data_IF_737905969698
#
_entry.id   IF_737905969698
#
_cell.length_a   1.000
_cell.length_b   1.000
_cell.length_c   1.000
_cell.angle_alpha   90.00
_cell.angle_beta   90.00
_cell.angle_gamma   90.00
#
_symmetry.space_group_name_H-M   'P 1'
#
loop_
_entity.id
_entity.type
_entity.pdbx_description
1 polymer ?
#
# COMPACT_ATOMS: atom_id res chain seq x y z
N UNK A 1 -25.32 -21.91 -6.87
CA UNK A 1 -24.14 -22.40 -7.76
C UNK A 1 -22.97 -22.35 -7.92
N UNK A 2 -22.23 -21.47 -7.71
CA UNK A 2 -20.73 -20.99 -7.65
C UNK A 2 -20.03 -21.59 -6.41
N UNK A 3 -20.70 -21.94 -5.40
CA UNK A 3 -20.00 -22.70 -4.13
C UNK A 3 -20.07 -24.16 -4.15
N UNK A 4 -19.91 -25.46 -4.66
CA UNK A 4 -20.56 -26.69 -4.15
C UNK A 4 -18.89 -27.12 -3.98
N UNK A 5 -19.13 -27.94 -3.25
CA UNK A 5 -17.90 -28.85 -3.02
C UNK A 5 -17.05 -29.54 -4.21
N UNK A 6 -18.08 -30.03 -5.34
CA UNK A 6 -17.91 -30.73 -6.47
C UNK A 6 -17.66 -29.56 -7.94
N UNK A 7 -17.68 -28.21 -7.28
CA UNK A 7 -17.36 -27.16 -8.36
C UNK A 7 -15.96 -26.72 -8.06
N UNK A 8 -15.47 -26.52 -6.74
CA UNK A 8 -13.64 -26.37 -6.07
C UNK A 8 -13.35 -27.55 -6.31
N UNK A 9 -13.77 -28.65 -6.48
CA UNK A 9 -12.46 -29.68 -6.84
C UNK A 9 -12.01 -29.84 -8.40
N UNK A 10 -13.20 -29.30 -9.27
CA UNK A 10 -12.44 -29.10 -10.49
C UNK A 10 -12.15 -28.10 -10.70
N UNK A 11 -11.97 -26.74 -10.11
CA UNK A 11 -11.73 -25.36 -10.49
C UNK A 11 -10.34 -26.28 -9.77
N UNK A 12 -10.09 -26.88 -8.84
CA UNK A 12 -8.22 -27.04 -8.38
C UNK A 12 -7.96 -27.94 -9.13
N UNK A 13 -8.36 -28.81 -9.50
CA UNK A 13 -7.84 -29.87 -10.40
C UNK A 13 -7.67 -29.48 -11.73
N UNK A 14 -8.19 -28.30 -12.36
CA UNK A 14 -7.97 -27.40 -13.76
C UNK A 14 -6.68 -26.86 -13.36
N UNK A 15 -6.33 -26.22 -12.32
CA UNK A 15 -5.45 -25.60 -11.63
C UNK A 15 -3.90 -26.14 -11.49
N UNK A 16 -3.68 -27.58 -10.69
CA UNK A 16 -3.20 -28.57 -10.80
C UNK A 16 -2.76 -28.65 -12.28
N UNK A 17 -3.87 -28.87 -13.20
CA UNK A 17 -3.66 -29.67 -14.60
C UNK A 17 -2.54 -28.56 -15.35
N UNK A 18 -2.82 -27.22 -15.49
CA UNK A 18 -2.66 -26.11 -16.01
C UNK A 18 -1.47 -25.66 -15.12
N UNK A 19 -0.99 -25.34 -14.06
CA UNK A 19 0.42 -25.54 -12.93
C UNK A 19 1.56 -26.56 -13.90
N UNK A 20 0.94 -27.59 -14.08
CA UNK A 20 2.17 -28.98 -14.47
C UNK A 20 2.37 -28.54 -15.87
N UNK A 21 1.42 -28.17 -16.85
CA UNK A 21 1.62 -27.46 -17.99
C UNK A 21 2.85 -26.23 -17.86
N UNK A 22 2.23 -25.51 -17.36
CA UNK A 22 3.56 -24.15 -17.23
C UNK A 22 4.51 -24.83 -16.78
N UNK A 23 4.80 -25.82 -15.56
CA UNK A 23 6.07 -25.82 -15.49
C UNK A 23 7.17 -26.90 -16.35
N UNK A 24 6.21 -27.53 -17.51
CA UNK A 24 6.83 -27.97 -18.69
C UNK A 24 7.24 -27.20 -19.95
N UNK A 25 6.48 -25.89 -19.85
CA UNK A 25 6.66 -24.70 -20.79
C UNK A 25 7.25 -24.41 -20.65
N UNK A 26 8.44 -24.45 -21.82
CA UNK A 26 9.61 -23.51 -22.34
C UNK A 26 9.50 -22.39 -22.30
N UNK A 27 8.54 -21.67 -22.43
CA UNK A 27 7.97 -20.12 -23.18
C UNK A 27 9.18 -19.59 -22.24
N UNK A 28 9.62 -18.59 -22.47
CA UNK A 28 10.27 -17.57 -21.41
C UNK A 28 9.20 -16.44 -21.22
N UNK A 29 8.99 -16.73 -19.74
CA UNK A 29 8.37 -15.57 -19.06
C UNK A 29 9.29 -14.88 -18.14
N UNK A 30 8.94 -13.29 -18.49
CA UNK A 30 9.59 -12.28 -17.54
C UNK A 30 8.58 -11.58 -16.85
N UNK A 31 7.43 -12.29 -16.14
CA UNK A 31 6.43 -11.97 -14.96
C UNK A 31 5.74 -13.37 -14.76
N UNK A 32 5.42 -13.47 -13.55
CA UNK A 32 4.61 -14.48 -13.04
C UNK A 32 3.36 -13.83 -11.93
N UNK A 33 2.44 -13.71 -12.06
CA UNK A 33 1.56 -12.95 -11.36
C UNK A 33 0.42 -13.99 -10.67
N UNK A 34 0.42 -14.05 -9.52
CA UNK A 34 -0.38 -14.97 -8.34
C UNK A 34 -1.16 -14.34 -7.29
N UNK A 35 -2.44 -14.55 -7.22
CA UNK A 35 -3.15 -13.54 -6.99
C UNK A 35 -4.61 -14.08 -5.98
N UNK A 36 -5.00 -13.64 -4.85
CA UNK A 36 -6.29 -14.90 -3.89
C UNK A 36 -7.34 -14.91 -5.54
N UNK A 37 -8.08 -14.29 -6.16
CA UNK A 37 -8.48 -14.14 -7.60
C UNK A 37 -8.27 -15.35 -8.12
N UNK A 38 -6.97 -15.66 -8.39
CA UNK A 38 -7.00 -16.84 -9.63
C UNK A 38 -6.77 -17.97 -8.62
N UNK A 39 -6.08 -18.02 -7.22
CA UNK A 39 -5.98 -19.03 -6.50
C UNK A 39 -6.48 -18.67 -4.63
N UNK A 40 -7.55 -19.49 -4.60
CA UNK A 40 -7.88 -19.06 -3.41
C UNK A 40 -7.16 -20.49 -2.20
N UNK A 41 -6.29 -20.31 -1.96
CA UNK A 41 -5.47 -21.27 -0.95
C UNK A 41 -6.31 -21.33 0.32
N UNK A 42 -6.99 -20.47 1.04
CA UNK A 42 -7.61 -20.76 2.05
C UNK A 42 -8.71 -21.66 2.20
N UNK A 43 -9.35 -22.15 0.82
CA UNK A 43 -10.20 -23.00 0.38
C UNK A 43 -10.04 -24.65 -0.16
N UNK A 44 -8.84 -24.52 -0.32
CA UNK A 44 -7.90 -25.81 -0.39
C UNK A 44 -8.17 -26.46 0.89
N UNK A 45 -7.67 -28.18 0.87
CA UNK A 45 -7.34 -28.83 1.75
C UNK A 45 -5.34 -29.18 2.43
N UNK A 46 -5.50 -29.39 3.01
CA UNK A 46 -3.81 -29.46 3.32
C UNK A 46 -3.17 -30.02 2.28
N UNK A 47 -3.60 -30.86 1.72
CA UNK A 47 -3.04 -31.96 0.79
C UNK A 47 -2.64 -30.89 -0.68
N UNK A 48 -3.95 -30.07 -1.15
CA UNK A 48 -4.50 -29.42 -2.28
C UNK A 48 -3.10 -28.06 -1.99
N UNK A 49 -3.42 -27.50 -1.04
CA UNK A 49 -2.34 -26.02 -0.60
C UNK A 49 -0.59 -26.78 -0.74
N UNK A 50 -0.58 -28.00 -0.26
CA UNK A 50 0.66 -28.44 -0.32
C UNK A 50 0.90 -28.49 -1.44
N UNK A 51 0.68 -29.21 -2.12
CA UNK A 51 0.64 -29.64 -4.01
C UNK A 51 0.94 -28.44 -4.32
N UNK A 52 -0.07 -27.57 -4.52
CA UNK A 52 0.07 -26.19 -5.36
C UNK A 52 1.37 -25.07 -4.83
N UNK A 53 1.78 -25.16 -3.32
CA UNK A 53 2.97 -24.96 -3.22
C UNK A 53 3.92 -25.16 -4.14
N UNK A 54 4.24 -26.57 -3.88
CA UNK A 54 5.23 -27.06 -4.54
C UNK A 54 5.21 -27.16 -6.05
N UNK A 55 4.22 -27.01 -6.42
CA UNK A 55 3.81 -26.48 -8.00
C UNK A 55 4.27 -25.36 -8.58
N UNK A 56 4.46 -24.39 -7.44
CA UNK A 56 4.59 -22.82 -7.67
C UNK A 56 6.11 -22.77 -7.63
N UNK A 57 6.38 -22.90 -6.12
CA UNK A 57 7.68 -22.83 -6.03
C UNK A 57 8.61 -23.50 -7.22
N UNK A 58 8.48 -25.30 -7.56
CA UNK A 58 9.07 -25.82 -8.91
C UNK A 58 9.35 -24.95 -10.04
N UNK A 59 8.09 -23.90 -10.56
CA UNK A 59 7.85 -23.07 -11.60
C UNK A 59 8.59 -21.99 -11.41
N UNK A 60 8.45 -21.45 -10.41
CA UNK A 60 9.70 -20.36 -9.86
C UNK A 60 11.16 -20.52 -10.00
N UNK A 61 11.57 -21.79 -9.63
CA UNK A 61 12.89 -22.41 -9.17
C UNK A 61 13.65 -22.22 -10.75
N UNK A 62 12.67 -22.86 -11.56
CA UNK A 62 13.01 -23.28 -13.29
C UNK A 62 12.98 -22.03 -14.17
N UNK A 63 12.30 -20.99 -13.51
CA UNK A 63 12.73 -19.74 -14.13
C UNK A 63 14.37 -18.53 -13.88
N UNK A 64 15.13 -18.62 -14.70
CA UNK A 64 16.74 -17.92 -14.19
C UNK A 64 16.46 -16.36 -14.95
N UNK A 65 15.39 -15.90 -15.66
CA UNK A 65 15.04 -14.28 -16.59
C UNK A 65 13.94 -13.79 -15.94
N UNK A 66 13.86 -14.13 -14.73
CA UNK A 66 12.06 -13.55 -13.75
C UNK A 66 12.74 -12.41 -13.67
N UNK A 67 11.67 -11.29 -14.07
CA UNK A 67 12.04 -9.51 -13.91
C UNK A 67 11.30 -9.27 -12.77
N UNK A 68 9.87 -10.02 -12.72
CA UNK A 68 8.74 -9.57 -11.52
C UNK A 68 8.29 -10.78 -11.24
N UNK A 69 7.47 -10.65 -9.89
CA UNK A 69 6.93 -11.26 -9.39
C UNK A 69 5.73 -10.72 -8.13
N UNK A 70 4.38 -11.47 -8.40
CA UNK A 70 3.40 -10.28 -7.81
C UNK A 70 2.82 -11.36 -6.95
N UNK A 71 2.63 -11.84 -5.42
CA UNK A 71 2.07 -12.85 -4.79
C UNK A 71 1.01 -12.06 -3.57
N UNK A 72 -0.34 -11.33 -4.31
CA UNK A 72 -1.37 -10.78 -3.50
C UNK A 72 -2.17 -11.60 -3.00
N UNK A 73 -3.03 -11.24 -1.61
CA UNK A 73 -3.69 -11.53 -0.96
C UNK A 73 -3.95 -13.47 -0.87
N UNK A 74 -2.87 -14.28 -1.09
CA UNK A 74 -2.48 -15.59 -1.07
C UNK A 74 -2.82 -16.15 0.16
N UNK A 75 -2.65 -15.21 1.70
CA UNK A 75 -2.79 -15.73 2.92
C UNK A 75 -1.63 -17.17 3.13
N UNK A 76 -0.89 -17.08 2.54
CA UNK A 76 0.47 -17.68 2.68
C UNK A 76 0.71 -18.12 3.90
N UNK A 77 1.32 -19.28 4.82
CA UNK A 77 2.21 -19.47 6.14
C UNK A 77 3.83 -18.64 5.71
N UNK A 78 4.32 -18.71 7.04
CA UNK A 78 5.70 -17.78 6.64
C UNK A 78 6.61 -18.69 6.04
N UNK A 79 6.43 -20.04 6.56
CA UNK A 79 7.26 -21.05 5.46
C UNK A 79 6.89 -21.00 4.03
N UNK A 80 5.50 -21.08 3.41
CA UNK A 80 5.26 -20.86 2.47
C UNK A 80 5.67 -19.83 1.60
N UNK A 81 5.59 -18.63 2.12
CA UNK A 81 5.91 -17.42 1.38
C UNK A 81 7.55 -17.69 1.24
N UNK A 82 8.47 -17.84 2.11
CA UNK A 82 9.64 -17.60 2.71
C UNK A 82 10.36 -18.74 1.23
N UNK A 83 10.01 -19.80 1.58
CA UNK A 83 9.92 -20.68 0.01
C UNK A 83 9.79 -20.19 -1.38
N UNK A 84 9.00 -19.85 -1.16
CA UNK A 84 8.28 -19.38 -2.39
C UNK A 84 9.39 -17.82 -3.00
N UNK A 85 9.31 -17.22 -1.93
CA UNK A 85 10.98 -16.30 -2.46
C UNK A 85 12.32 -16.74 -2.80
N UNK A 86 12.73 -17.93 -1.82
CA UNK A 86 13.84 -18.49 -2.37
C UNK A 86 14.29 -19.11 -3.36
N UNK A 87 12.80 -19.37 -3.70
CA UNK A 87 12.77 -20.16 -5.24
C UNK A 87 13.13 -18.72 -5.96
N UNK A 88 13.15 -17.68 -5.74
CA UNK A 88 13.76 -16.81 -6.56
C UNK A 88 15.30 -16.76 -6.80
N UNK A 89 15.92 -17.33 -6.41
CA UNK A 89 17.52 -17.48 -5.87
C UNK A 89 17.96 -17.44 -7.91
N UNK A 90 17.22 -18.05 -8.43
CA UNK A 90 18.10 -18.39 -9.86
C UNK A 90 17.68 -17.28 -10.59
N UNK A 91 16.90 -16.25 -10.36
CA UNK A 91 16.68 -15.16 -11.10
C UNK A 91 16.86 -14.09 -10.19
N UNK A 92 17.88 -13.95 -9.70
CA UNK A 92 18.34 -13.37 -8.39
C UNK A 92 18.83 -11.77 -9.47
N UNK A 93 19.49 -12.33 -10.52
CA UNK A 93 20.44 -11.20 -11.44
C UNK A 93 19.47 -10.42 -12.25
N UNK A 94 17.87 -10.69 -12.24
CA UNK A 94 16.88 -10.50 -13.51
C UNK A 94 15.98 -9.94 -12.78
N UNK A 95 16.01 -10.14 -11.31
CA UNK A 95 14.86 -10.08 -10.46
C UNK A 95 14.53 -8.19 -9.95
N UNK A 96 13.34 -7.87 -10.68
CA UNK A 96 13.40 -6.18 -10.84
C UNK A 96 12.07 -5.77 -9.38
N UNK A 97 11.34 -6.43 -9.85
CA UNK A 97 9.87 -6.47 -9.18
C UNK A 97 9.26 -7.07 -8.25
N UNK A 98 9.10 -7.31 -6.49
CA UNK A 98 8.47 -8.21 -5.87
C UNK A 98 7.20 -7.45 -5.36
N UNK A 99 6.17 -7.83 -5.56
CA UNK A 99 4.77 -7.55 -4.94
C UNK A 99 4.46 -8.79 -3.77
N UNK A 100 4.15 -8.43 -3.05
CA UNK A 100 3.62 -9.23 -1.71
C UNK A 100 2.61 -8.49 -0.61
N UNK A 101 1.54 -7.83 -0.99
CA UNK A 101 0.65 -7.27 -0.76
C UNK A 101 -0.54 -8.40 0.04
N UNK A 102 -0.81 -8.42 1.03
CA UNK A 102 -1.64 -8.95 1.57
C UNK A 102 -1.06 -11.00 1.42
N UNK A 103 0.22 -10.89 1.15
CA UNK A 103 0.64 -12.18 0.77
C UNK A 103 0.44 -13.36 1.71
N UNK A 104 0.93 -12.97 3.51
CA UNK A 104 1.27 -13.77 3.92
C UNK A 104 -0.22 -13.39 5.03
N UNK A 105 -0.06 -15.05 5.92
CA UNK A 105 -1.42 -14.51 6.94
C UNK A 105 -1.35 -13.77 8.19
N UNK A 106 -2.54 -13.23 8.51
CA UNK A 106 -2.01 -11.86 9.64
C UNK A 106 -1.63 -12.02 10.44
N UNK A 107 -1.21 -12.83 11.02
CA UNK A 107 -0.02 -13.27 11.90
C UNK A 107 1.21 -13.11 12.25
N UNK A 108 2.08 -13.00 10.73
CA UNK A 108 3.27 -12.33 10.63
C UNK A 108 3.18 -10.73 11.31
N UNK A 109 3.31 -10.74 12.48
CA UNK A 109 3.74 -9.44 13.21
C UNK A 109 5.04 -10.61 13.05
N UNK A 110 6.21 -10.34 12.91
CA UNK A 110 7.25 -10.80 13.36
C UNK A 110 7.92 -10.85 15.40
N UNK A 111 6.92 -11.85 15.76
CA UNK A 111 6.71 -11.53 16.95
C UNK A 111 8.56 -11.40 17.61
N UNK A 112 8.78 -10.88 18.44
CA UNK A 112 9.75 -9.94 18.95
C UNK A 112 10.15 -11.45 19.96
N UNK A 113 11.14 -12.65 20.13
CA UNK A 113 11.70 -13.23 20.67
C UNK A 113 11.59 -13.05 22.31
N UNK A 114 9.79 -13.10 22.31
CA UNK A 114 9.37 -13.33 24.30
C UNK A 114 8.84 -14.53 24.48
N UNK A 115 9.48 -15.43 25.35
CA UNK A 115 8.68 -16.97 25.34
C UNK A 115 7.58 -16.97 25.46
N UNK A 116 7.07 -18.32 25.65
CA UNK A 116 6.40 -19.40 26.29
C UNK A 116 5.65 -20.30 25.79
N UNK A 117 5.96 -21.95 26.00
CA UNK A 117 5.91 -22.76 25.61
C UNK A 117 4.38 -23.35 25.56
N UNK A 118 3.89 -23.74 24.48
CA UNK A 118 2.48 -24.43 25.06
C UNK A 118 2.70 -25.80 23.59
N UNK A 119 3.64 -26.98 24.23
CA UNK A 119 3.77 -27.90 23.50
C UNK A 119 2.66 -28.35 23.00
N UNK A 120 2.10 -28.42 21.66
CA UNK A 120 0.75 -29.11 21.10
C UNK A 120 1.92 -30.22 19.88
N UNK A 121 2.33 -31.52 19.95
CA UNK A 121 2.60 -32.32 19.89
C UNK A 121 2.25 -32.88 17.90
N UNK A 122 1.52 -31.63 17.10
CA UNK A 122 1.74 -32.48 15.86
C UNK A 122 2.19 -31.21 14.96
N UNK A 123 3.13 -31.51 14.43
CA UNK A 123 4.20 -30.86 13.47
C UNK A 123 4.81 -29.46 13.87
N UNK A 124 6.17 -29.22 14.36
CA UNK A 124 7.13 -28.35 14.29
C UNK A 124 6.68 -27.30 13.05
N UNK A 125 5.95 -26.63 13.03
CA UNK A 125 6.38 -25.58 11.55
C UNK A 125 7.47 -25.17 12.32
N UNK A 126 8.45 -24.53 11.52
CA UNK A 126 9.41 -24.07 11.77
C UNK A 126 9.41 -22.76 11.78
N UNK A 127 9.75 -21.87 13.03
CA UNK A 127 9.58 -20.49 13.42
C UNK A 127 10.21 -19.66 12.73
N UNK A 128 9.85 -19.37 11.39
CA UNK A 128 10.73 -18.58 10.62
C UNK A 128 11.46 -17.25 11.26
N UNK A 129 12.60 -17.66 10.93
CA UNK A 129 12.88 -16.32 11.65
C UNK A 129 13.34 -15.42 11.20
N UNK A 130 12.83 -13.99 11.71
CA UNK A 130 13.10 -12.45 10.64
C UNK A 130 14.19 -12.72 9.81
N UNK A 131 15.24 -13.48 10.08
CA UNK A 131 16.56 -13.88 9.02
C UNK A 131 16.24 -14.67 8.11
N UNK A 132 15.38 -15.24 7.92
CA UNK A 132 14.37 -15.85 6.80
C UNK A 132 14.54 -14.80 5.76
N UNK A 133 13.65 -14.13 6.13
CA UNK A 133 12.47 -13.33 5.04
C UNK A 133 13.42 -12.38 4.54
N UNK A 134 14.74 -11.69 5.42
CA UNK A 134 15.68 -10.88 5.09
C UNK A 134 16.45 -11.73 4.05
N UNK A 135 17.04 -13.00 4.43
CA UNK A 135 17.79 -13.69 3.42
C UNK A 135 17.45 -14.12 1.71
N UNK A 136 15.83 -14.13 1.93
CA UNK A 136 14.87 -14.14 0.96
C UNK A 136 15.15 -13.41 -0.10
N UNK A 137 14.49 -11.98 0.94
CA UNK A 137 14.73 -10.96 0.02
C UNK A 137 16.05 -10.26 -0.78
N UNK A 138 16.85 -10.16 0.77
CA UNK A 138 18.25 -9.64 0.66
C UNK A 138 19.51 -10.63 -0.51
N UNK A 139 18.71 -11.99 -1.22
CA UNK A 139 19.26 -12.39 -2.45
C UNK A 139 19.09 -11.67 -3.16
N UNK A 140 17.99 -10.75 -4.00
CA UNK A 140 17.66 -10.35 -4.70
C UNK A 140 18.58 -9.24 -5.12
N UNK A 141 19.90 -9.25 -5.53
CA UNK A 141 20.51 -8.37 -6.56
C UNK A 141 20.68 -7.17 -7.00
N UNK A 142 19.26 -7.09 -8.03
CA UNK A 142 18.76 -6.03 -8.93
C UNK A 142 17.44 -5.84 -8.03
N UNK A 143 16.88 -6.09 -7.21
CA UNK A 143 15.69 -5.61 -6.75
C UNK A 143 15.82 -4.02 -6.99
N UNK A 144 14.57 -3.33 -7.33
CA UNK A 144 14.40 -2.08 -7.49
C UNK A 144 13.41 -1.31 -6.92
N UNK A 145 12.07 -2.84 -6.98
CA UNK A 145 10.86 -2.00 -6.31
C UNK A 145 10.16 -3.71 -5.32
N UNK A 146 9.92 -2.90 -3.56
CA UNK A 146 9.68 -3.77 -3.78
C UNK A 146 8.22 -3.72 -2.69
N UNK A 147 7.13 -4.44 -2.55
CA UNK A 147 5.71 -4.23 -2.36
C UNK A 147 5.47 -5.05 -1.47
N UNK A 148 5.34 -4.32 -0.11
CA UNK A 148 5.07 -5.31 0.92
C UNK A 148 4.22 -4.90 2.19
N UNK A 149 3.75 -5.71 2.70
CA UNK A 149 2.89 -4.84 4.63
C UNK A 149 3.42 -4.50 5.06
N UNK A 150 3.23 -3.55 5.75
CA UNK A 150 4.48 -2.32 6.48
C UNK A 150 4.45 -3.39 7.73
N UNK A 151 4.10 -4.27 8.44
CA UNK A 151 4.30 -4.82 9.34
C UNK A 151 5.40 -5.92 9.06
N UNK A 152 5.59 -6.51 7.75
CA UNK A 152 6.50 -7.51 7.33
C UNK A 152 8.03 -6.68 7.71
N UNK A 153 8.06 -5.49 7.61
CA UNK A 153 9.46 -4.96 7.43
C UNK A 153 9.70 -3.64 8.75
N UNK A 154 8.52 -3.75 9.21
CA UNK A 154 8.45 -2.98 10.95
C UNK A 154 8.58 -3.83 12.02
N UNK A 155 10.00 -3.16 12.72
CA UNK A 155 10.97 -3.78 13.78
C UNK A 155 11.11 -2.73 14.70
N UNK A 156 11.27 -2.69 16.14
CA UNK A 156 11.21 -1.54 17.12
C UNK A 156 12.78 -0.82 16.99
N UNK A 157 13.74 -1.89 16.05
CA UNK A 157 14.90 -1.19 15.57
C UNK A 157 15.52 -0.77 14.07
N UNK A 158 14.45 -1.09 13.68
CA UNK A 158 14.58 -0.86 12.05
C UNK A 158 15.59 -1.60 11.60
N UNK A 159 16.59 -2.71 12.04
CA UNK A 159 17.32 -3.16 11.67
C UNK A 159 17.08 -4.26 10.47
N UNK A 160 15.99 -4.47 10.07
CA UNK A 160 15.63 -5.62 8.84
C UNK A 160 15.84 -4.49 7.74
N UNK A 161 14.91 -3.45 8.00
CA UNK A 161 15.19 -2.52 6.82
C UNK A 161 16.47 -1.49 6.53
N UNK A 162 16.92 -1.38 7.26
CA UNK A 162 18.35 -0.74 7.42
C UNK A 162 19.29 -1.83 6.74
N UNK A 163 18.78 -3.40 6.79
CA UNK A 163 20.30 -4.36 6.61
C UNK A 163 19.80 -4.47 4.95
N UNK A 164 18.15 -4.29 4.67
CA UNK A 164 17.81 -4.31 3.20
C UNK A 164 18.76 -3.20 2.44
N UNK A 165 18.54 -1.94 2.76
CA UNK A 165 18.85 -0.64 2.50
C UNK A 165 20.64 -1.30 2.50
N UNK A 166 21.14 -1.82 3.10
CA UNK A 166 22.71 -1.59 3.04
C UNK A 166 22.77 -2.91 1.63
N UNK A 167 22.39 -3.91 1.70
CA UNK A 167 22.68 -4.91 0.60
C UNK A 167 22.12 -4.30 -0.44
N UNK A 168 20.85 -3.66 -0.85
CA UNK A 168 20.20 -3.28 -2.53
C UNK A 168 21.34 -2.11 -2.62
N UNK A 169 21.46 -1.39 -1.90
CA UNK A 169 21.98 0.06 -1.92
C UNK A 169 21.07 1.28 -2.84
N UNK A 170 21.75 1.52 -3.61
CA UNK A 170 21.46 2.51 -4.89
C UNK A 170 20.25 1.76 -6.00
N UNK A 171 20.30 0.52 -5.89
CA UNK A 171 19.75 0.00 -6.89
C UNK A 171 18.00 0.07 -6.18
N UNK A 172 17.77 0.09 -4.99
CA UNK A 172 16.50 -0.14 -4.50
C UNK A 172 15.86 1.51 -4.82
N UNK A 173 15.16 1.64 -5.40
CA UNK A 173 13.82 3.04 -6.16
C UNK A 173 12.94 3.07 -4.89
N UNK A 174 12.20 2.00 -5.16
CA UNK A 174 10.84 1.74 -4.66
C UNK A 174 10.76 0.62 -3.94
N UNK A 175 10.19 1.51 -2.42
CA UNK A 175 9.48 0.52 -1.08
C UNK A 175 8.02 1.20 -0.81
N UNK A 176 7.07 -0.23 -1.67
CA UNK A 176 5.75 0.28 -1.59
C UNK A 176 5.30 -0.75 -0.45
N UNK A 177 4.61 0.15 1.02
CA UNK A 177 4.13 -0.36 2.19
C UNK A 177 2.21 -0.52 2.02
N UNK A 178 2.02 -1.10 1.97
CA UNK A 178 0.51 -1.50 2.52
C UNK A 178 0.23 -1.44 4.17
N UNK A 179 -0.11 -0.54 4.32
CA UNK A 179 -0.80 0.22 6.26
C UNK A 179 -1.87 -0.37 6.37
N UNK A 180 -1.93 -1.64 7.54
CA UNK A 180 -3.81 -1.84 7.59
C UNK A 180 -3.77 -1.55 9.43
N UNK A 181 -5.01 -1.47 9.83
CA UNK A 181 -5.43 -0.84 11.18
C UNK A 181 -4.45 -2.39 12.20
N UNK A 182 -5.22 -3.73 12.11
CA UNK A 182 -4.77 -4.62 12.53
C UNK A 182 -2.86 -4.98 12.72
N UNK A 183 -2.08 -4.76 11.87
CA UNK A 183 -0.87 -4.40 11.86
C UNK A 183 0.20 -3.42 12.93
N UNK A 184 -0.70 -2.73 13.13
CA UNK A 184 0.10 -1.21 14.04
C UNK A 184 -0.82 -1.48 15.77
N UNK A 185 -2.26 -2.05 15.31
CA UNK A 185 -3.36 -1.85 16.74
C UNK A 185 -3.04 -3.76 16.95
N UNK A 186 -2.66 -4.18 18.39
CA UNK A 186 -2.97 -5.45 19.13
C UNK A 186 -4.13 -5.23 20.03
N UNK A 187 -4.75 -6.21 20.06
CA UNK A 187 -5.66 -6.35 21.16
C UNK A 187 -5.09 -7.24 22.65
N UNK A 188 -4.67 -7.08 23.62
CA UNK A 188 -4.61 -8.06 24.85
C UNK A 188 -5.81 -9.27 24.98
N UNK A 189 -5.20 -9.88 25.80
CA UNK A 189 -6.60 -11.17 26.05
C UNK A 189 -7.91 -9.80 26.92
N UNK A 190 -7.03 -8.88 27.53
CA UNK A 190 -8.01 -8.27 28.74
C UNK A 190 -8.64 -7.16 27.83
N UNK A 191 -8.36 -7.02 26.54
CA UNK A 191 -9.45 -5.93 25.24
C UNK A 191 -8.98 -5.23 25.68
N UNK A 192 -7.22 -4.35 26.07
CA UNK A 192 -6.38 -2.97 25.90
C UNK A 192 -6.24 -3.39 24.64
N UNK A 193 -5.71 -2.26 24.00
CA UNK A 193 -4.98 -1.96 22.81
C UNK A 193 -4.01 -2.05 23.14
N UNK A 194 -2.78 -2.62 22.62
CA UNK A 194 -1.52 -2.37 22.94
C UNK A 194 -0.57 -1.64 21.12
N UNK A 195 0.54 -1.14 20.91
CA UNK A 195 1.03 -0.76 19.82
C UNK A 195 2.33 -1.94 19.29
N UNK A 196 1.89 -2.47 18.42
CA UNK A 196 2.95 -3.26 17.76
C UNK A 196 4.09 -2.21 17.06
N UNK A 197 5.24 -3.81 16.61
CA UNK A 197 6.41 -2.64 16.23
C UNK A 197 6.28 -1.52 15.39
N UNK A 198 7.26 -0.89 15.33
CA UNK A 198 7.15 0.55 14.53
C UNK A 198 8.70 0.74 14.44
N UNK A 199 9.19 1.19 13.02
CA UNK A 199 9.92 1.49 12.39
C UNK A 199 10.31 3.28 13.05
N UNK A 200 11.59 3.22 13.97
CA UNK A 200 11.85 4.61 14.45
C UNK A 200 12.77 5.30 13.41
N UNK A 201 12.44 6.65 13.82
CA UNK A 201 13.05 7.59 12.52
C UNK A 201 14.37 7.45 12.58
N UNK A 202 15.41 6.91 13.33
CA UNK A 202 16.29 7.02 13.44
C UNK A 202 16.81 5.87 12.13
N UNK A 203 16.04 4.64 11.95
CA UNK A 203 16.32 3.53 10.80
C UNK A 203 16.28 4.17 9.47
N UNK A 204 14.87 5.12 9.49
CA UNK A 204 14.98 5.70 8.11
C UNK A 204 15.82 7.12 8.02
N UNK A 205 16.92 7.36 8.52
CA UNK A 205 18.22 8.41 8.60
C UNK A 205 19.06 7.03 7.95
N UNK A 206 18.95 6.37 8.39
CA UNK A 206 20.56 5.19 8.51
C UNK A 206 20.23 4.78 7.02
N UNK A 207 18.55 4.16 6.80
CA UNK A 207 18.44 4.15 4.97
C UNK A 207 18.57 4.93 4.42
N UNK A 208 18.14 6.39 4.35
CA UNK A 208 18.63 7.36 3.68
C UNK A 208 19.90 6.95 3.20
N UNK A 209 21.11 6.83 4.34
CA UNK A 209 22.17 7.05 3.52
C UNK A 209 22.74 5.66 2.84
N UNK A 210 22.10 4.74 2.96
CA UNK A 210 23.01 3.36 2.27
C UNK A 210 21.72 3.39 1.15
N UNK A 211 20.72 3.73 0.70
CA UNK A 211 19.50 4.05 -0.53
C UNK A 211 19.14 5.45 -0.18
N UNK A 212 20.05 6.96 -1.19
CA UNK A 212 19.77 8.05 -1.07
C UNK A 212 18.30 8.04 -1.91
N UNK A 213 18.40 7.18 -2.96
CA UNK A 213 17.29 7.24 -4.09
C UNK A 213 16.52 6.50 -3.75
N UNK A 214 15.87 5.84 -2.60
CA UNK A 214 15.16 5.44 -2.52
C UNK A 214 13.80 6.00 -2.06
N UNK A 215 12.42 6.02 -3.14
CA UNK A 215 11.10 6.51 -2.47
C UNK A 215 9.68 5.84 -2.00
N UNK A 216 9.68 6.16 -1.27
CA UNK A 216 8.23 5.48 -0.23
C UNK A 216 6.83 5.94 -0.68
N UNK A 217 6.08 4.85 -0.68
CA UNK A 217 4.65 4.76 -1.10
C UNK A 217 4.23 4.17 -0.07
N UNK A 218 3.46 4.65 0.55
CA UNK A 218 2.01 4.27 1.94
C UNK A 218 0.83 4.61 1.30
N UNK A 219 0.34 2.87 1.61
CA UNK A 219 -1.26 2.94 1.14
C UNK A 219 -1.75 2.51 2.20
N UNK A 220 -2.23 3.73 3.41
CA UNK A 220 -3.31 3.26 4.22
C UNK A 220 -4.12 3.16 4.19
N UNK A 221 -5.26 2.41 4.31
CA UNK A 221 -6.35 1.78 3.89
C UNK A 221 -7.19 1.36 5.42
N UNK A 222 -8.43 1.87 5.57
CA UNK A 222 -9.50 2.15 6.44
C UNK A 222 -8.92 2.26 8.01
N UNK A 223 -8.15 3.46 8.05
CA UNK A 223 -7.45 3.97 9.46
C UNK A 223 -7.26 5.52 9.23
N UNK A 224 -8.92 6.12 9.27
CA UNK A 224 -8.90 7.48 9.25
C UNK A 224 -8.71 8.49 10.40
N UNK A 225 -8.40 7.74 11.88
CA UNK A 225 -7.84 8.64 13.13
C UNK A 225 -6.38 8.79 12.64
N UNK A 226 -6.26 10.49 12.51
CA UNK A 226 -4.02 10.65 12.39
C UNK A 226 -3.52 10.25 13.63
N UNK A 227 -4.22 10.14 14.81
CA UNK A 227 -2.94 9.41 15.85
C UNK A 227 -2.66 7.80 15.64
N UNK A 228 -3.19 7.27 15.02
CA UNK A 228 -3.24 6.16 14.16
C UNK A 228 -2.21 5.80 13.24
N UNK A 229 -2.96 6.21 11.80
CA UNK A 229 -2.00 6.38 10.93
C UNK A 229 -0.54 6.84 10.74
N UNK A 230 -0.65 8.18 11.57
CA UNK A 230 0.82 9.05 11.81
C UNK A 230 1.82 7.78 12.32
N UNK A 231 1.50 6.63 13.19
CA UNK A 231 2.70 5.72 13.80
C UNK A 231 3.69 5.00 12.57
N UNK A 232 2.87 5.33 11.11
CA UNK A 232 3.51 4.42 10.04
C UNK A 232 4.62 5.23 9.90
N UNK A 233 4.76 6.30 9.58
CA UNK A 233 6.16 7.09 9.24
C UNK A 233 6.61 7.94 9.88
N UNK A 234 7.40 8.49 9.81
CA UNK A 234 8.13 9.40 10.37
C UNK A 234 9.19 10.72 9.27
N UNK A 235 9.18 12.31 10.37
CA UNK A 235 10.00 12.48 9.14
C UNK A 235 11.09 12.54 8.23
N UNK A 236 12.05 11.34 8.91
CA UNK A 236 12.94 11.36 7.82
C UNK A 236 12.68 10.05 6.49
N UNK A 237 11.64 9.99 6.78
CA UNK A 237 10.82 8.76 5.40
C UNK A 237 10.59 9.71 4.18
N UNK A 238 11.44 9.08 3.06
CA UNK A 238 11.36 9.72 2.02
C UNK A 238 10.18 9.58 1.34
N UNK A 239 8.62 9.93 1.78
CA UNK A 239 7.68 9.91 0.91
C UNK A 239 7.65 10.07 -0.12
N UNK A 240 7.19 9.66 -1.27
CA UNK A 240 6.79 10.43 -2.25
C UNK A 240 5.24 10.33 -3.04
N UNK A 241 4.90 9.39 -2.41
CA UNK A 241 3.55 8.92 -2.45
C UNK A 241 2.81 8.48 -1.31
N UNK A 242 1.81 9.37 -1.05
CA UNK A 242 0.80 8.99 0.10
C UNK A 242 -0.52 9.09 -0.24
N UNK A 243 -1.38 8.06 -0.01
CA UNK A 243 -2.58 7.13 -0.77
C UNK A 243 -3.02 6.73 1.14
N UNK A 244 -4.47 7.40 1.30
CA UNK A 244 -4.90 7.00 2.47
C UNK A 244 -6.37 7.43 2.20
N UNK A 245 -7.02 6.14 2.06
CA UNK A 245 -8.41 5.48 2.45
C UNK A 245 -8.85 5.17 3.53
N UNK A 246 -9.76 6.16 4.18
CA UNK A 246 -10.49 6.04 5.76
C UNK A 246 -11.64 4.64 5.36
N UNK A 247 -11.94 4.58 3.97
CA UNK A 247 -12.93 3.03 3.95
C UNK A 247 -14.00 4.31 4.36
N UNK A 248 -15.46 2.94 4.46
CA UNK A 248 -16.61 3.38 5.02
C UNK A 248 -17.02 3.07 6.40
N UNK A 249 -16.20 3.99 7.25
CA UNK A 249 -16.41 3.44 8.62
C UNK A 249 -18.06 3.97 9.04
N UNK A 250 -18.61 2.92 9.00
CA UNK A 250 -20.23 2.45 9.52
C UNK A 250 -20.15 2.60 11.36
N UNK A 251 -19.33 2.98 12.03
CA UNK A 251 -19.13 3.11 13.32
C UNK A 251 -18.99 4.78 13.64
N UNK A 252 -18.80 5.63 12.69
CA UNK A 252 -18.84 7.09 12.91
C UNK A 252 -17.72 7.39 13.73
N UNK A 253 -16.75 7.19 13.78
CA UNK A 253 -15.73 7.15 15.23
C UNK A 253 -15.17 8.22 14.50
N UNK A 254 -15.47 9.74 14.87
CA UNK A 254 -14.87 10.89 14.48
C UNK A 254 -15.03 11.33 16.05
N UNK A 255 -13.82 12.38 16.19
CA UNK A 255 -13.15 13.46 15.11
C UNK A 255 -12.10 12.26 14.73
N UNK A 256 -11.44 12.46 13.34
CA UNK A 256 -10.14 12.01 12.72
C UNK A 256 -9.16 12.32 12.79
N UNK A 257 -9.09 14.06 13.15
CA UNK A 257 -7.63 15.42 12.70
C UNK A 257 -7.29 15.21 11.84
N UNK A 258 -7.83 14.70 10.66
CA UNK A 258 -7.76 14.80 9.66
C UNK A 258 -6.44 16.51 8.63
N UNK A 259 -7.25 17.73 9.14
CA UNK A 259 -6.05 18.70 9.53
C UNK A 259 -5.02 18.23 9.84
N UNK A 260 -4.74 17.82 11.06
CA UNK A 260 -3.51 17.17 11.41
C UNK A 260 -2.49 16.37 10.18
N UNK A 261 -3.01 15.57 9.68
CA UNK A 261 -2.96 14.55 8.78
C UNK A 261 -2.31 15.94 7.40
N UNK A 262 -2.75 16.25 6.97
CA UNK A 262 -2.83 17.15 5.91
C UNK A 262 -1.23 18.35 6.46
N UNK A 263 -1.32 19.23 7.46
CA UNK A 263 -0.16 19.89 8.01
C UNK A 263 0.95 19.12 8.32
N UNK A 264 1.02 17.78 8.96
CA UNK A 264 2.36 17.27 8.83
C UNK A 264 2.92 16.66 7.68
N UNK A 265 2.11 16.09 6.72
CA UNK A 265 2.49 16.19 5.19
C UNK A 265 3.56 17.45 4.69
N UNK A 266 2.67 18.47 4.74
CA UNK A 266 3.15 19.69 4.67
C UNK A 266 4.29 20.25 5.04
N UNK A 267 4.48 19.61 6.66
CA UNK A 267 5.48 20.23 7.26
C UNK A 267 7.02 19.08 7.23
N UNK A 268 6.21 17.83 6.85
CA UNK A 268 7.76 16.85 7.28
C UNK A 268 8.34 16.65 5.13
N UNK A 269 7.29 16.64 4.15
CA UNK A 269 7.47 16.23 2.91
C UNK A 269 6.74 16.77 1.81
N UNK A 270 7.37 18.61 2.19
CA UNK A 270 6.83 19.34 1.35
C UNK A 270 7.31 19.19 0.02
N UNK A 271 9.14 18.90 -0.04
CA UNK A 271 10.20 18.99 -0.92
C UNK A 271 9.85 17.06 -1.68
N UNK A 272 9.70 16.11 -0.96
CA UNK A 272 9.40 15.13 -1.07
C UNK A 272 8.13 14.51 -1.89
N UNK A 273 6.73 14.82 -1.45
CA UNK A 273 5.42 14.35 -1.85
C UNK A 273 5.42 14.89 -3.48
N UNK A 274 5.07 13.83 -4.05
CA UNK A 274 5.02 13.73 -5.70
C UNK A 274 3.27 13.26 -5.79
N UNK A 275 2.96 12.64 -4.74
CA UNK A 275 1.61 12.38 -5.33
C UNK A 275 0.59 11.97 -3.73
N UNK A 276 -0.43 12.89 -3.84
CA UNK A 276 -1.00 12.69 -2.71
C UNK A 276 -2.77 12.13 -3.48
N UNK A 277 -2.84 10.64 -2.87
CA UNK A 277 -4.55 10.43 -3.18
C UNK A 277 -5.62 10.40 -1.40
N UNK A 278 -5.85 11.16 -1.17
CA UNK A 278 -6.90 10.98 -0.12
C UNK A 278 -8.43 11.32 -0.60
N UNK A 279 -9.03 9.77 -0.01
CA UNK A 279 -10.16 8.94 -0.14
C UNK A 279 -10.89 9.06 1.05
N UNK A 280 -11.68 10.56 1.09
CA UNK A 280 -12.14 10.14 2.71
C UNK A 280 -13.84 10.50 2.49
N UNK A 281 -14.31 9.31 2.97
CA UNK A 281 -15.50 8.64 2.54
C UNK A 281 -16.47 8.95 3.54
N UNK A 282 -17.41 9.80 4.05
CA UNK A 282 -18.20 10.22 4.67
C UNK A 282 -16.93 11.19 5.88
N UNK A 283 -16.53 11.47 5.57
CA UNK A 283 -15.66 12.73 6.67
C UNK A 283 -16.66 14.06 6.61
N UNK A 284 -16.90 14.33 7.89
CA UNK A 284 -17.72 15.74 8.08
C UNK A 284 -16.59 16.57 8.62
N UNK A 285 -15.55 16.31 8.57
CA UNK A 285 -14.39 17.67 9.01
C UNK A 285 -13.99 18.95 8.18
N UNK A 286 -14.41 19.77 8.50
CA UNK A 286 -14.28 21.10 7.13
C UNK A 286 -12.72 21.02 7.09
N UNK A 287 -12.05 20.66 5.71
CA UNK A 287 -10.89 20.52 5.34
C UNK A 287 -10.56 21.69 4.27
N UNK A 288 -11.84 23.08 4.50
CA UNK A 288 -11.54 23.87 3.14
C UNK A 288 -10.29 25.13 3.26
N UNK A 289 -9.75 25.06 4.46
CA UNK A 289 -8.46 26.25 5.10
C UNK A 289 -7.53 25.42 4.52
N UNK A 290 -7.63 23.69 5.10
CA UNK A 290 -6.26 23.19 4.68
C UNK A 290 -6.12 23.02 3.41
N UNK A 291 -7.05 22.87 2.33
CA UNK A 291 -7.50 21.98 1.28
C UNK A 291 -6.82 23.49 -0.35
N UNK A 292 -7.46 24.78 0.70
CA UNK A 292 -7.38 25.58 -0.22
C UNK A 292 -5.99 26.10 -0.16
N UNK A 293 -5.46 26.02 0.59
CA UNK A 293 -3.39 26.41 0.52
C UNK A 293 -2.53 24.81 0.25
N UNK A 294 -3.47 24.13 0.02
CA UNK A 294 -2.52 22.35 -0.19
C UNK A 294 -1.05 22.75 -1.10
N UNK A 295 -1.23 22.86 -2.10
CA UNK A 295 -0.75 23.38 -3.45
C UNK A 295 0.59 24.21 -3.26
N UNK A 296 0.44 25.53 -2.14
CA UNK A 296 1.66 26.37 -1.99
C UNK A 296 2.31 25.64 -1.22
N UNK A 297 2.05 25.13 -0.31
CA UNK A 297 3.01 23.75 0.65
C UNK A 297 3.23 22.85 0.31
N UNK A 298 3.07 22.26 -0.74
CA UNK A 298 3.52 21.08 -1.48
C UNK A 298 4.42 21.57 -2.95
N UNK A 299 5.31 22.12 -3.15
CA UNK A 299 6.00 22.75 -4.30
C UNK A 299 6.12 21.53 -5.01
N UNK A 300 6.66 19.90 -4.63
CA UNK A 300 6.64 19.02 -5.15
C UNK A 300 5.64 18.49 -5.60
N UNK A 301 4.78 18.28 -5.53
CA UNK A 301 3.46 17.69 -6.00
C UNK A 301 2.79 17.83 -6.91
N UNK A 302 2.37 16.64 -8.12
CA UNK A 302 2.69 16.78 -9.18
C UNK A 302 0.77 15.44 -9.35
N UNK A 303 0.68 15.13 -8.61
CA UNK A 303 -0.29 14.20 -8.85
C UNK A 303 -1.49 14.52 -7.13
N UNK A 304 -2.48 15.03 -7.83
CA UNK A 304 -3.80 15.69 -6.28
C UNK A 304 -4.80 14.47 -7.11
N UNK A 305 -5.33 13.59 -5.86
CA UNK A 305 -6.55 12.81 -6.14
C UNK A 305 -7.18 12.89 -5.00
N UNK A 306 -8.70 13.48 -5.04
CA UNK A 306 -9.17 13.34 -3.75
C UNK A 306 -10.61 12.94 -3.89
N UNK A 307 -11.20 12.36 -2.76
CA UNK A 307 -12.82 11.81 -2.34
C UNK A 307 -13.00 12.50 -1.51
N UNK A 308 -14.21 13.39 -1.29
CA UNK A 308 -14.22 13.89 -0.27
C UNK A 308 -15.45 14.91 -0.13
N UNK A 309 -15.62 15.95 0.77
CA UNK A 309 -16.65 17.18 1.12
C UNK A 309 -15.27 18.07 0.74
N UNK A 310 -16.00 19.48 -0.32
CA UNK A 310 -15.86 20.54 -0.22
C UNK A 310 -16.82 21.46 -0.01
N UNK A 311 -16.94 22.10 1.08
CA UNK A 311 -18.05 23.05 1.26
C UNK A 311 -18.14 24.71 0.93
N UNK A 312 -17.01 24.75 0.00
CA UNK A 312 -17.34 26.18 -0.47
C UNK A 312 -16.78 26.19 -1.92
N UNK A 313 -17.17 27.18 -2.73
CA UNK A 313 -17.10 27.67 -4.16
C UNK A 313 -15.52 27.66 -4.26
N UNK A 314 -15.61 28.93 -2.87
CA UNK A 314 -14.40 29.81 -2.71
C UNK A 314 -12.70 29.13 -2.35
N UNK A 315 -12.90 27.73 -2.00
CA UNK A 315 -11.98 26.88 -1.80
C UNK A 315 -11.52 26.27 -3.16
N UNK A 316 -12.61 25.74 -3.49
CA UNK A 316 -12.51 25.35 -5.19
C UNK A 316 -11.85 26.47 -5.90
N UNK A 317 -11.97 27.41 -5.87
CA UNK A 317 -11.11 28.72 -6.96
C UNK A 317 -10.08 28.85 -6.46
N UNK A 318 -9.87 28.75 -5.11
CA UNK A 318 -8.57 29.21 -4.49
C UNK A 318 -7.50 28.01 -4.99
N UNK A 319 -7.76 26.73 -4.76
CA UNK A 319 -6.78 26.01 -5.83
C UNK A 319 -6.58 26.00 -7.05
N UNK A 320 -7.65 26.59 -7.80
CA UNK A 320 -7.76 26.43 -9.13
C UNK A 320 -7.05 27.82 -9.62
N UNK A 321 -6.79 28.73 -8.68
CA UNK A 321 -6.17 30.05 -8.72
C UNK A 321 -4.52 29.65 -8.29
N UNK A 322 -4.29 28.72 -7.54
CA UNK A 322 -2.72 28.85 -7.11
C UNK A 322 -2.17 27.98 -8.58
N UNK A 323 -3.37 26.83 -9.09
CA UNK A 323 -2.45 26.15 -9.96
C UNK A 323 -2.23 26.97 -11.49
N UNK A 324 -3.81 28.19 -11.23
CA UNK A 324 -3.24 29.38 -12.80
C UNK A 324 -2.13 30.13 -12.40
N UNK A 325 -1.79 29.98 -11.02
CA UNK A 325 -0.39 31.10 -10.56
C UNK A 325 1.05 30.28 -11.10
N UNK A 326 0.70 29.45 -11.41
CA UNK A 326 2.04 28.67 -11.89
C UNK A 326 3.27 28.66 -10.46
N UNK A 327 2.48 28.57 -9.29
CA UNK A 327 3.40 28.46 -8.23
C UNK A 327 3.60 26.87 -7.52
N UNK A 328 2.87 25.92 -8.28
CA UNK A 328 3.13 24.78 -8.07
C UNK A 328 3.21 23.96 -9.07
N UNK A 329 3.85 22.77 -8.70
CA UNK A 329 3.84 21.91 -10.00
C UNK A 329 3.02 20.58 -10.50
N UNK A 330 1.37 20.53 -9.71
CA UNK A 330 0.77 19.97 -10.52
C UNK A 330 0.48 19.84 -11.78
N UNK A 331 0.85 18.89 -12.46
CA UNK A 331 0.05 18.64 -13.82
C UNK A 331 -1.05 17.71 -13.78
N UNK A 332 -1.78 17.13 -12.44
CA UNK A 332 -3.05 15.94 -12.80
C UNK A 332 -3.68 16.37 -11.24
N UNK A 333 -4.92 16.70 -11.33
CA UNK A 333 -5.97 16.74 -10.13
C UNK A 333 -7.15 16.19 -10.69
N UNK A 334 -7.11 14.80 -9.84
CA UNK A 334 -8.66 14.77 -10.07
C UNK A 334 -9.21 14.48 -8.73
N UNK A 335 -10.81 14.61 -8.75
CA UNK A 335 -11.87 15.26 -7.62
C UNK A 335 -12.94 14.44 -7.77
N UNK A 336 -13.27 13.70 -6.93
CA UNK A 336 -15.17 12.94 -6.47
C UNK A 336 -15.27 13.97 -5.36
N UNK A 337 -16.42 14.95 -5.69
CA UNK A 337 -16.84 15.23 -4.68
C UNK A 337 -18.53 14.32 -4.02
N UNK A 338 -18.28 14.40 -2.80
CA UNK A 338 -19.28 14.09 -2.08
C UNK A 338 -20.39 15.34 -1.71
N UNK A 339 -21.91 14.88 -1.74
CA UNK A 339 -22.80 15.75 -0.91
C UNK A 339 -22.42 16.17 0.60
N UNK A 340 -22.99 17.75 0.19
CA UNK A 340 -22.29 17.89 1.55
C UNK A 340 -23.70 17.87 2.35
N UNK A 341 -23.45 16.89 3.64
CA UNK A 341 -24.46 16.80 4.60
C UNK A 341 -25.20 17.67 5.63
N UNK A 342 -24.51 19.03 5.01
CA UNK A 342 -24.79 20.10 6.57
C UNK A 342 -25.33 20.99 5.57
N UNK A 343 -26.22 21.66 6.05
CA UNK A 343 -26.77 22.72 5.74
C UNK A 343 -28.24 22.92 4.41
N UNK A 344 -29.02 23.57 4.56
CA UNK A 344 -30.34 23.68 3.66
C UNK A 344 -29.53 23.91 2.25
N UNK A 345 -28.68 22.71 1.68
CA UNK A 345 -27.84 22.83 0.60
C UNK A 345 -28.02 22.68 -0.75
N UNK A 346 -28.59 23.38 -1.63
CA UNK A 346 -28.93 23.82 -3.24
C UNK A 346 -27.93 22.78 -3.99
N UNK A 347 -28.16 21.71 -4.32
CA UNK A 347 -27.27 20.93 -4.73
C UNK A 347 -27.36 21.07 -6.30
N UNK A 348 -28.02 21.43 -6.75
CA UNK A 348 -28.34 21.74 -8.19
C UNK A 348 -27.52 23.09 -8.55
N UNK A 349 -28.20 24.13 -7.63
CA UNK A 349 -26.80 25.47 -7.88
C UNK A 349 -25.16 25.40 -7.29
N UNK A 350 -25.37 24.06 -6.78
CA UNK A 350 -23.77 23.85 -6.24
C UNK A 350 -22.77 23.36 -7.57
N UNK A 351 -23.76 22.02 -8.05
CA UNK A 351 -23.53 21.15 -9.45
C UNK A 351 -23.33 22.68 -10.67
N UNK A 352 -23.88 22.99 -10.55
CA UNK A 352 -23.79 24.35 -11.64
C UNK A 352 -22.63 25.06 -11.87
N UNK A 353 -22.60 25.60 -10.21
CA UNK A 353 -21.64 26.30 -9.84
C UNK A 353 -20.09 25.86 -10.05
N UNK A 354 -20.03 24.55 -9.67
CA UNK A 354 -18.73 23.80 -10.37
C UNK A 354 -18.20 23.83 -11.53
N UNK A 355 -19.84 23.59 -12.46
CA UNK A 355 -19.56 23.41 -13.51
C UNK A 355 -19.27 24.51 -14.34
N UNK A 356 -19.72 25.51 -13.96
CA UNK A 356 -19.09 27.07 -14.53
C UNK A 356 -18.11 27.62 -14.13
N UNK A 357 -17.05 26.68 -13.06
CA UNK A 357 -15.79 27.24 -12.36
C UNK A 357 -14.45 26.28 -13.25
N UNK A 358 -14.97 24.81 -13.53
CA UNK A 358 -14.34 23.66 -14.75
C UNK A 358 -14.14 24.58 -16.14
N UNK A 359 -15.44 25.43 -16.19
CA UNK A 359 -15.01 25.72 -17.50
C UNK A 359 -13.85 27.23 -17.62
N UNK A 360 -14.47 28.12 -16.43
CA UNK A 360 -13.30 29.14 -16.45
C UNK A 360 -12.53 28.79 -16.79
N UNK A 361 -11.60 28.11 -15.37
CA UNK A 361 -10.41 27.62 -15.74
C UNK A 361 -9.38 26.59 -16.57
N UNK A 362 -11.10 26.09 -17.99
CA UNK A 362 -10.56 24.99 -18.62
C UNK A 362 -9.10 25.45 -19.40
N UNK A 363 -9.57 26.73 -20.17
CA UNK A 363 -8.49 27.05 -21.24
C UNK A 363 -7.15 27.70 -20.55
N UNK A 364 -6.91 27.65 -19.38
CA UNK A 364 -5.62 28.07 -18.49
C UNK A 364 -5.53 27.39 -18.55
N UNK A 365 -6.00 25.79 -17.76
CA UNK A 365 -4.81 24.31 -17.79
C UNK A 365 -5.07 23.81 -18.85
N UNK A 366 -5.91 24.26 -19.94
CA UNK A 366 -5.30 23.43 -21.05
C UNK A 366 -3.77 23.83 -21.52
N UNK A 367 -3.53 25.34 -21.26
CA UNK A 367 -2.69 25.94 -22.13
C UNK A 367 -1.49 25.78 -20.97
N UNK A 368 -1.16 25.10 -20.08
CA UNK A 368 -0.61 25.12 -18.63
C UNK A 368 -0.61 23.40 -18.63
N UNK A 369 -0.61 22.21 -19.18
CA UNK A 369 -0.68 21.25 -19.57
C UNK A 369 -1.48 20.17 -18.57
N UNK A 370 -2.49 21.19 -17.54
CA UNK A 370 -2.96 20.53 -16.70
C UNK A 370 -3.91 19.65 -16.71
N UNK A 371 -4.24 18.15 -16.26
CA UNK A 371 -5.66 17.82 -15.96
C UNK A 371 -5.94 17.80 -14.91
N UNK A 372 -7.12 18.34 -15.27
CA UNK A 372 -7.87 19.36 -14.25
C UNK A 372 -9.58 18.45 -14.47
N UNK A 373 -9.79 17.58 -13.47
CA UNK A 373 -11.24 16.32 -13.73
C UNK A 373 -11.87 16.72 -12.04
N UNK A 374 -13.01 17.38 -12.25
CA UNK A 374 -13.96 17.08 -11.08
C UNK A 374 -15.39 16.48 -11.28
N UNK A 375 -15.55 15.62 -10.70
CA UNK A 375 -16.81 14.31 -10.43
C UNK A 375 -17.51 14.81 -9.38
N UNK A 376 -18.78 14.01 -9.59
CA UNK A 376 -19.49 14.09 -8.55
C UNK A 376 -20.19 12.62 -8.27
N UNK A 377 -19.49 12.13 -6.62
CA UNK A 377 -19.97 10.53 -6.41
C UNK A 377 -21.74 10.51 -6.72
N UNK A 378 -22.36 9.41 -7.59
CA UNK A 378 -23.47 9.22 -7.89
C UNK A 378 -23.76 8.52 -6.41
N UNK A 379 -25.08 8.80 -5.45
CA UNK A 379 -25.45 7.50 -4.77
C UNK A 379 -26.76 6.90 -5.27
#
# INVERSE_FOLDING_TARGET
>A
MKNSPSYQKQVNHALQVTLSKLQHSEKRKKGINVWEQLIRLPTLDRIGRRNIIILLERIICKRTSLESICLEGLSLTPDEGVRLLLALYNSRKTMRYVYCWRAFEKMVGLTVDTAYTVKSGFYTDKRIQKCDWFRAIGCLEFLTTLSVNYAYIATPTGDLLISLAKKLGVNWRWLQLLCLEEEIVGKSECGLNFDKAMIPDRAWAAVHFWAPVLKVQYAIIGIPQYDVHKKFFTKNTPIHTFALSTAMDLRFRQPWYLDCTIKTLCTWYSDTLVYLCLQLWHNRQNLDEQLRKLFVYLPSLRVFEFIGEIRTLKTLCGMCCQIRSGRCNVSRVHMQLQDIVHDDFDKEKWVKSVKCLMICFKCDFDRMGVKFDIDFYCC
#
